data_IF_413181314178
#
_entry.id   IF_413181314178
#
_cell.length_a   1.000
_cell.length_b   1.000
_cell.length_c   1.000
_cell.angle_alpha   90.00
_cell.angle_beta   90.00
_cell.angle_gamma   90.00
#
_symmetry.space_group_name_H-M   'P 1'
#
loop_
_entity.id
_entity.type
_entity.pdbx_description
1 polymer ?
#
# COMPACT_ATOMS: atom_id res chain seq x y z
N UNK A 1 -6.42 30.53 -3.29
CA UNK A 1 -7.29 29.50 -3.06
C UNK A 1 -6.14 28.29 -3.40
N UNK A 2 -5.15 27.80 -2.72
CA UNK A 2 -4.54 26.61 -3.84
C UNK A 2 -4.68 25.09 -3.28
N UNK A 3 -5.26 24.69 -4.46
CA UNK A 3 -5.72 23.33 -4.48
C UNK A 3 -4.84 22.08 -3.92
N UNK A 4 -4.77 21.61 -3.02
CA UNK A 4 -3.60 20.19 -2.45
C UNK A 4 -3.94 19.72 -3.92
N UNK A 5 -2.75 19.54 -4.41
CA UNK A 5 -2.56 18.34 -5.41
C UNK A 5 -2.83 17.09 -4.41
N UNK A 6 -3.32 16.40 -5.02
CA UNK A 6 -3.77 15.21 -3.95
C UNK A 6 -2.58 14.28 -3.87
N UNK A 7 -1.27 14.95 -3.75
CA UNK A 7 0.23 13.84 -3.34
C UNK A 7 -0.28 12.79 -2.07
N UNK A 8 -1.21 11.92 -2.65
CA UNK A 8 -1.58 10.88 -1.71
C UNK A 8 0.36 10.69 -0.85
N UNK A 9 -0.88 10.61 0.47
CA UNK A 9 0.49 10.64 1.76
C UNK A 9 1.28 9.62 1.73
N UNK A 10 2.79 9.82 1.34
CA UNK A 10 3.69 9.19 1.46
C UNK A 10 3.51 8.16 2.75
N UNK A 11 3.96 6.41 3.02
CA UNK A 11 3.62 5.69 3.69
C UNK A 11 4.21 6.18 5.34
N UNK A 12 3.24 6.54 5.93
CA UNK A 12 3.53 6.85 7.60
C UNK A 12 3.79 5.95 8.39
N UNK A 13 4.78 6.08 9.49
CA UNK A 13 4.56 5.43 10.97
C UNK A 13 3.61 5.22 11.14
N UNK A 14 2.24 5.81 11.04
CA UNK A 14 1.06 5.25 11.58
C UNK A 14 0.50 3.92 10.95
N UNK A 15 1.09 3.95 9.47
CA UNK A 15 0.10 2.97 8.32
C UNK A 15 1.05 1.38 8.49
N UNK A 16 -0.13 0.68 9.38
CA UNK A 16 -0.25 -0.33 9.66
C UNK A 16 0.12 -1.54 8.48
N UNK A 17 0.79 -2.97 8.32
CA UNK A 17 0.43 -4.09 7.40
C UNK A 17 -1.04 -4.25 8.11
N UNK A 18 -1.99 -4.66 7.40
CA UNK A 18 -3.25 -5.13 7.61
C UNK A 18 -3.20 -6.72 8.32
N UNK A 19 -2.09 -7.38 7.55
CA UNK A 19 -1.64 -8.90 8.12
C UNK A 19 -1.08 -9.07 9.57
N UNK A 20 -0.35 -8.50 10.06
CA UNK A 20 0.37 -8.20 11.16
C UNK A 20 0.55 -7.46 11.78
N UNK A 21 -0.10 -6.10 11.43
CA UNK A 21 -0.03 -4.74 12.33
C UNK A 21 1.67 -4.03 12.29
N UNK A 22 2.80 -4.53 11.99
CA UNK A 22 4.11 -4.30 11.41
C UNK A 22 3.53 -2.74 11.06
N UNK A 23 4.74 -2.07 11.09
CA UNK A 23 4.79 -0.72 9.99
C UNK A 23 4.76 -1.20 8.80
N UNK A 24 4.06 -0.45 7.76
CA UNK A 24 3.77 -0.51 6.74
C UNK A 24 4.85 0.02 6.24
N UNK A 25 5.69 -0.62 4.77
CA UNK A 25 6.44 0.01 4.03
C UNK A 25 6.54 0.02 2.52
N UNK A 26 4.97 -0.96 2.17
CA UNK A 26 4.04 -1.05 0.88
C UNK A 26 2.77 -1.29 0.83
N UNK A 27 2.56 0.06 -0.02
CA UNK A 27 0.68 0.00 -0.23
C UNK A 27 0.35 -0.27 -1.88
N UNK A 28 -0.30 -1.10 -1.84
CA UNK A 28 -1.01 -1.67 -3.27
C UNK A 28 -2.30 -1.32 -3.50
N UNK A 29 -2.50 -0.38 -4.28
CA UNK A 29 -3.85 0.12 -4.85
C UNK A 29 -4.45 -0.77 -5.62
N UNK A 30 -5.40 -1.42 -5.84
CA UNK A 30 -6.19 -2.30 -6.34
C UNK A 30 -7.10 -1.82 -7.28
N UNK A 31 -6.82 -1.87 -8.58
CA UNK A 31 -7.74 -1.15 -9.59
C UNK A 31 -9.01 -1.63 -9.31
N UNK A 32 -9.95 -1.86 -8.61
CA UNK A 32 -11.42 -2.19 -7.54
C UNK A 32 -11.30 -0.89 -7.22
N UNK A 33 -10.63 0.22 -6.61
CA UNK A 33 -10.61 1.35 -5.82
C UNK A 33 -9.65 1.28 -4.27
N UNK A 34 -9.81 -0.13 -4.16
CA UNK A 34 -8.98 -0.55 -2.28
C UNK A 34 -7.58 0.06 -2.64
N UNK A 35 -6.47 -0.16 -1.36
CA UNK A 35 -5.91 -0.06 -0.62
C UNK A 35 -5.52 -0.62 -0.07
N UNK A 36 -4.54 -1.63 0.16
CA UNK A 36 -3.71 -2.78 1.04
C UNK A 36 -2.74 -2.08 1.55
N UNK A 37 -2.19 -2.21 2.80
CA UNK A 37 -1.01 -1.68 3.43
C UNK A 37 -0.22 -2.91 3.82
N UNK A 38 1.11 -3.34 3.43
CA UNK A 38 1.90 -4.23 3.76
C UNK A 38 3.24 -4.01 4.66
N UNK A 39 4.03 -4.76 5.53
CA UNK A 39 5.14 -4.23 5.64
C UNK A 39 5.94 -5.13 4.60
N UNK A 40 7.39 -4.85 5.06
CA UNK A 40 8.23 -5.56 3.77
C UNK A 40 8.18 -7.21 3.50
N UNK A 41 8.24 -7.56 4.61
CA UNK A 41 7.73 -9.01 4.54
C UNK A 41 6.66 -9.61 3.56
N UNK A 42 5.08 -9.33 4.69
CA UNK A 42 4.68 -9.80 3.80
C UNK A 42 4.07 -9.00 2.04
N UNK A 43 4.63 -7.84 1.95
CA UNK A 43 4.20 -7.26 0.44
C UNK A 43 4.88 -8.03 -0.27
N UNK A 44 6.13 -9.16 -0.05
CA UNK A 44 7.06 -9.87 -0.87
C UNK A 44 6.26 -11.44 -1.00
N UNK A 45 5.44 -11.74 0.19
CA UNK A 45 4.65 -12.64 0.35
C UNK A 45 3.31 -12.65 -0.43
N UNK A 46 2.82 -11.82 -0.38
CA UNK A 46 1.17 -11.37 -1.30
C UNK A 46 1.91 -11.06 -2.74
N UNK A 47 2.98 -10.52 -3.00
CA UNK A 47 3.49 -9.67 -4.39
C UNK A 47 2.86 -10.15 -5.60
N UNK A 48 2.75 -11.69 -5.59
CA UNK A 48 2.26 -12.48 -6.95
C UNK A 48 0.72 -11.94 -7.03
N UNK A 49 0.41 -12.46 -6.11
CA UNK A 49 -1.29 -12.09 -6.06
C UNK A 49 -2.03 -10.69 -5.92
N UNK A 50 -0.92 -9.36 -5.71
CA UNK A 50 -0.99 -8.24 -5.86
C UNK A 50 -0.65 -7.90 -7.25
N UNK A 51 -0.01 -8.75 -8.36
CA UNK A 51 0.07 -8.73 -9.63
C UNK A 51 -0.64 -9.28 -10.28
N UNK A 52 -1.42 -10.20 -10.07
CA UNK A 52 -2.23 -11.22 -10.60
C UNK A 52 -3.96 -10.25 -10.37
N UNK A 53 -3.82 -9.57 -9.16
CA UNK A 53 -4.64 -8.46 -9.17
C UNK A 53 -4.45 -6.91 -9.89
N UNK A 54 -3.34 -6.80 -10.74
CA UNK A 54 -3.10 -5.93 -11.58
C UNK A 54 -3.00 -4.72 -10.28
N UNK A 55 -2.66 -4.73 -9.03
CA UNK A 55 -2.33 -4.25 -8.27
C UNK A 55 -0.82 -2.87 -8.59
N UNK A 56 -1.24 -1.44 -8.30
CA UNK A 56 -0.31 -0.61 -8.32
C UNK A 56 0.57 -0.89 -7.20
N UNK A 57 2.01 -1.09 -7.27
CA UNK A 57 2.49 -1.31 -5.76
C UNK A 57 3.19 -0.01 -5.80
N UNK A 58 3.41 0.79 -4.59
CA UNK A 58 3.75 1.73 -4.23
C UNK A 58 4.83 1.32 -2.49
N UNK A 59 6.14 1.50 -3.18
CA UNK A 59 7.14 1.16 -1.63
C UNK A 59 7.91 2.55 -1.52
#
# INVERSE_FOLDING_TARGET
>A
MTSPTLTRPELTAADRCDRCGAAAQVRAILSTGGELLFCGHHAREHEAKLKELSADIQR
#
